data_IF_882127372673
#
_entry.id   IF_882127372673
#
_cell.length_a   1.000
_cell.length_b   1.000
_cell.length_c   1.000
_cell.angle_alpha   90.00
_cell.angle_beta   90.00
_cell.angle_gamma   90.00
#
_symmetry.space_group_name_H-M   'P 1'
#
loop_
_entity.id
_entity.type
_entity.pdbx_description
1 polymer ?
#
# COMPACT_ATOMS: atom_id res chain seq x y z
N UNK A 1 20.18 -7.86 29.01
CA UNK A 1 19.75 -6.36 29.10
C UNK A 1 20.11 -5.74 28.09
N UNK A 2 19.14 -4.94 27.57
CA UNK A 2 18.58 -4.28 25.83
C UNK A 2 19.80 -3.63 25.61
N UNK A 3 20.53 -3.64 24.51
CA UNK A 3 21.22 -2.27 24.29
C UNK A 3 20.63 -1.36 23.83
N UNK A 4 21.48 -0.21 24.28
CA UNK A 4 21.17 1.16 24.57
C UNK A 4 20.19 1.89 22.75
N UNK A 5 21.27 1.37 21.90
CA UNK A 5 20.21 1.26 20.52
C UNK A 5 18.86 0.70 20.18
N UNK A 6 18.84 -0.64 21.25
CA UNK A 6 17.63 -0.95 20.55
C UNK A 6 16.59 -0.04 21.54
N UNK A 7 16.88 0.41 23.18
CA UNK A 7 15.55 1.33 23.79
C UNK A 7 15.76 2.15 23.00
N UNK A 8 16.26 3.29 21.85
CA UNK A 8 16.55 4.08 21.71
C UNK A 8 15.11 3.78 20.29
N UNK A 9 15.42 2.85 19.47
CA UNK A 9 14.37 2.23 18.44
C UNK A 9 13.11 1.90 19.11
N UNK A 10 13.07 1.41 20.17
CA UNK A 10 11.68 1.07 20.90
C UNK A 10 10.90 2.40 20.96
N UNK A 11 11.80 3.54 21.81
CA UNK A 11 10.74 4.59 22.02
C UNK A 11 10.76 5.07 20.85
N UNK A 12 11.36 5.62 19.53
CA UNK A 12 11.09 5.75 18.91
C UNK A 12 9.23 5.24 17.97
N UNK A 13 9.36 3.72 18.18
CA UNK A 13 8.45 3.24 17.77
C UNK A 13 7.25 4.00 18.33
N UNK A 14 7.35 3.48 19.82
CA UNK A 14 6.28 4.43 21.08
C UNK A 14 6.05 5.73 20.52
N UNK A 15 7.10 6.42 19.93
CA UNK A 15 6.54 8.25 19.39
C UNK A 15 5.75 7.92 18.25
N UNK A 16 6.17 7.00 17.20
CA UNK A 16 5.24 7.34 16.44
C UNK A 16 3.67 6.56 16.26
N UNK A 17 3.74 4.82 17.01
CA UNK A 17 2.65 4.24 17.40
C UNK A 17 2.22 4.00 18.25
N UNK A 18 2.24 4.99 19.46
CA UNK A 18 1.84 5.11 21.17
C UNK A 18 2.10 3.98 21.62
N UNK A 19 2.71 2.67 21.16
CA UNK A 19 3.09 1.56 21.74
C UNK A 19 3.82 0.83 21.12
N UNK A 20 4.99 0.39 21.27
CA UNK A 20 5.98 -0.67 20.93
C UNK A 20 5.20 -1.92 20.06
N UNK A 21 6.12 -1.86 18.61
CA UNK A 21 5.11 -2.70 17.77
C UNK A 21 5.28 -4.17 18.23
N UNK A 22 5.63 -4.39 18.91
CA UNK A 22 6.25 -6.12 19.48
C UNK A 22 4.75 -6.27 20.39
N UNK A 23 5.07 -5.23 20.99
CA UNK A 23 3.34 -5.14 22.34
C UNK A 23 1.97 -5.09 21.59
N UNK A 24 1.68 -4.34 20.13
CA UNK A 24 1.06 -4.12 20.20
C UNK A 24 0.38 -5.92 18.64
N UNK A 25 1.60 -6.41 18.27
CA UNK A 25 1.10 -7.86 17.44
C UNK A 25 1.33 -9.10 18.68
N UNK A 26 1.64 -9.05 19.70
CA UNK A 26 2.09 -10.11 20.62
C UNK A 26 0.26 -9.92 21.46
N UNK A 27 -0.63 -8.79 21.44
CA UNK A 27 -1.76 -8.81 21.76
C UNK A 27 -2.89 -9.62 20.36
N UNK A 28 -2.79 -9.02 19.42
CA UNK A 28 -2.95 -9.62 18.86
C UNK A 28 -2.92 -11.23 18.07
N UNK A 29 -1.81 -11.76 18.52
CA UNK A 29 -1.63 -12.96 18.19
C UNK A 29 -2.39 -13.94 19.27
N UNK A 30 -2.76 -12.79 20.72
CA UNK A 30 -2.93 -13.37 21.69
C UNK A 30 -4.71 -13.63 21.59
N UNK A 31 -5.23 -12.88 21.14
CA UNK A 31 -6.68 -12.64 20.80
C UNK A 31 -6.73 -13.74 20.05
N UNK A 32 -6.12 -13.37 18.62
CA UNK A 32 -6.94 -13.98 17.61
C UNK A 32 -5.83 -15.58 17.09
N UNK A 33 -5.26 -15.85 18.15
CA UNK A 33 -4.61 -17.12 18.91
C UNK A 33 -3.96 -17.36 17.45
N UNK A 34 -2.96 -16.65 16.88
CA UNK A 34 -1.91 -16.74 15.43
C UNK A 34 -0.53 -16.93 15.63
N UNK A 35 -0.04 -17.42 15.21
CA UNK A 35 1.64 -17.96 14.78
C UNK A 35 1.58 -16.20 14.17
N UNK A 36 3.13 -15.97 14.47
CA UNK A 36 3.40 -14.68 14.39
C UNK A 36 3.86 -14.57 12.54
N UNK A 37 3.54 -16.33 12.01
CA UNK A 37 4.00 -16.30 10.58
C UNK A 37 2.67 -16.15 9.89
N UNK A 38 1.49 -16.66 10.80
CA UNK A 38 -0.31 -16.33 10.20
C UNK A 38 -0.48 -14.88 10.12
N UNK A 39 0.07 -14.23 11.62
CA UNK A 39 -0.29 -12.39 11.58
C UNK A 39 0.46 -12.02 10.69
N UNK A 40 1.50 -12.24 10.10
CA UNK A 40 2.35 -11.81 9.19
C UNK A 40 1.53 -11.83 7.63
N UNK A 41 0.98 -12.66 7.08
CA UNK A 41 -0.04 -13.51 5.99
C UNK A 41 -1.30 -12.51 5.89
N UNK A 42 -2.05 -12.14 6.89
CA UNK A 42 -3.36 -11.51 6.86
C UNK A 42 -3.06 -10.24 7.11
N UNK A 43 -2.02 -9.59 7.98
CA UNK A 43 -1.00 -8.00 7.24
C UNK A 43 -0.87 -7.38 6.49
N UNK A 44 -0.48 -8.73 5.19
CA UNK A 44 0.24 -8.57 4.34
C UNK A 44 1.84 -8.06 4.43
N UNK A 45 2.10 -8.49 5.32
CA UNK A 45 3.45 -8.31 5.61
C UNK A 45 4.31 -9.54 5.44
N UNK A 46 6.05 -9.64 4.91
CA UNK A 46 6.80 -10.87 5.03
C UNK A 46 6.95 -11.10 6.50
N UNK A 47 7.59 -12.55 6.63
CA UNK A 47 7.82 -13.18 7.83
C UNK A 47 9.03 -12.41 8.62
N UNK A 48 9.95 -12.70 7.91
CA UNK A 48 10.89 -11.34 8.37
C UNK A 48 10.96 -10.08 8.26
N UNK A 49 10.09 -9.35 7.90
CA UNK A 49 10.05 -7.52 8.15
C UNK A 49 9.17 -7.92 9.77
N UNK A 50 8.22 -8.41 9.64
CA UNK A 50 7.10 -8.76 11.06
C UNK A 50 8.32 -8.91 12.16
N UNK A 51 9.12 -9.92 11.96
CA UNK A 51 10.56 -10.14 13.29
C UNK A 51 11.05 -9.04 12.88
N UNK A 52 11.55 -8.09 12.32
CA UNK A 52 12.28 -6.98 12.49
C UNK A 52 12.09 -5.93 13.22
N UNK A 53 10.39 -5.79 12.94
CA UNK A 53 10.00 -4.61 13.63
C UNK A 53 9.28 -5.57 15.35
N UNK A 54 9.35 -6.25 15.12
CA UNK A 54 9.60 -7.19 16.97
C UNK A 54 10.06 -7.13 17.41
N UNK A 55 11.77 -7.21 16.92
CA UNK A 55 12.68 -7.49 17.42
C UNK A 55 13.50 -5.78 17.38
N UNK A 56 12.86 -4.54 17.53
CA UNK A 56 13.06 -3.20 17.24
C UNK A 56 14.43 -3.26 16.14
N UNK A 57 14.76 -4.03 15.59
CA UNK A 57 15.24 -3.69 14.43
C UNK A 57 15.02 -2.69 12.46
N UNK A 58 13.56 -2.44 12.70
CA UNK A 58 12.87 -2.05 11.84
C UNK A 58 12.07 -1.22 12.97
N UNK A 59 12.18 0.34 12.81
CA UNK A 59 10.89 1.42 13.44
C UNK A 59 9.64 1.28 12.55
N UNK A 60 9.81 2.02 11.45
CA UNK A 60 8.21 2.13 10.18
C UNK A 60 7.81 0.67 9.75
N UNK A 61 6.74 0.97 9.66
CA UNK A 61 6.01 0.08 8.85
C UNK A 61 6.07 0.63 7.62
N UNK A 62 6.61 0.33 6.44
CA UNK A 62 6.57 1.27 4.77
C UNK A 62 5.67 1.18 4.18
N UNK A 63 4.30 0.00 4.28
CA UNK A 63 3.04 0.35 3.96
C UNK A 63 1.95 0.74 4.25
N UNK A 64 1.00 1.84 4.17
CA UNK A 64 0.08 2.42 5.43
C UNK A 64 -1.03 1.36 5.01
N UNK A 65 -1.27 0.31 4.39
CA UNK A 65 -1.85 -0.79 4.36
C UNK A 65 -2.02 -1.40 5.47
N UNK A 66 -0.69 -1.45 5.74
CA UNK A 66 -0.61 -2.90 6.95
C UNK A 66 -0.63 -2.20 8.26
N UNK A 67 -0.73 -1.05 8.55
CA UNK A 67 -0.83 -0.30 9.42
C UNK A 67 -2.62 -0.58 9.71
N UNK A 68 -3.58 -0.04 8.45
CA UNK A 68 -4.88 0.08 8.30
C UNK A 68 -5.18 -1.25 8.58
N UNK A 69 -4.92 -2.46 8.57
CA UNK A 69 -5.11 -3.69 9.00
C UNK A 69 -4.73 -4.13 10.00
N UNK A 70 -3.82 -3.84 10.67
CA UNK A 70 -3.32 -3.94 12.35
C UNK A 70 -4.46 -2.95 13.04
N UNK A 71 -4.63 -1.69 12.81
CA UNK A 71 -5.98 -1.02 13.62
C UNK A 71 -6.77 -1.40 13.08
N UNK A 72 -7.29 -1.91 11.84
CA UNK A 72 -8.72 -3.01 11.81
C UNK A 72 -8.76 -4.04 12.82
N UNK A 73 -7.72 -4.30 13.26
CA UNK A 73 -7.52 -6.21 14.03
C UNK A 73 -7.73 -5.53 15.14
N UNK A 74 -7.11 -4.31 15.75
CA UNK A 74 -7.35 -3.53 17.17
C UNK A 74 -8.73 -3.36 17.44
N UNK A 75 -9.67 -3.01 16.48
CA UNK A 75 -11.04 -2.77 16.44
C UNK A 75 -12.00 -3.73 16.67
N UNK A 76 -11.84 -4.81 16.13
CA UNK A 76 -12.17 -5.97 15.98
C UNK A 76 -12.14 -6.99 16.87
N UNK A 77 -11.25 -6.81 17.58
CA UNK A 77 -10.81 -7.57 18.60
C UNK A 77 -11.98 -8.79 19.61
N UNK A 78 -13.03 -7.89 19.53
CA UNK A 78 -13.83 -7.87 20.46
C UNK A 78 -15.08 -8.69 19.97
N UNK A 79 -14.57 -9.27 18.53
CA UNK A 79 -15.89 -9.55 17.64
C UNK A 79 -15.97 -11.04 17.89
N UNK A 80 -16.89 -12.06 18.07
CA UNK A 80 -17.39 -13.60 18.38
C UNK A 80 -16.73 -14.36 17.07
N UNK A 81 -16.43 -14.10 15.75
CA UNK A 81 -16.32 -14.54 14.93
C UNK A 81 -14.64 -13.87 14.47
N UNK A 82 -14.01 -14.49 14.82
CA UNK A 82 -12.36 -13.89 14.74
C UNK A 82 -11.86 -14.59 12.93
N UNK A 83 -12.33 -15.73 12.71
CA UNK A 83 -12.26 -16.41 11.11
C UNK A 83 -12.35 -15.25 10.69
N UNK A 84 -13.79 -14.96 10.31
CA UNK A 84 -14.62 -14.02 9.64
C UNK A 84 -14.10 -12.69 9.65
N UNK A 85 -13.92 -11.98 10.90
CA UNK A 85 -12.52 -10.69 10.65
C UNK A 85 -10.95 -11.22 10.11
N UNK A 86 -10.39 -12.48 10.51
CA UNK A 86 -9.23 -12.60 9.71
C UNK A 86 -9.30 -12.36 8.49
N UNK A 87 -10.54 -13.11 8.26
CA UNK A 87 -10.70 -12.83 6.29
C UNK A 87 -10.91 -11.58 5.63
N UNK A 88 -11.95 -10.97 6.24
CA UNK A 88 -12.18 -9.55 5.93
C UNK A 88 -10.96 -8.38 5.66
N UNK A 89 -10.01 -8.55 6.90
CA UNK A 89 -8.95 -7.63 6.92
C UNK A 89 -8.29 -8.18 5.84
N UNK A 90 -7.46 -9.15 5.95
CA UNK A 90 -6.84 -9.96 4.62
C UNK A 90 -7.13 -9.71 3.55
N UNK A 91 -8.77 -9.62 3.28
CA UNK A 91 -9.14 -9.62 1.87
C UNK A 91 -9.23 -7.56 2.24
N UNK A 92 -9.20 -6.84 2.66
CA UNK A 92 -9.41 -5.40 2.73
C UNK A 92 -8.71 -5.45 1.53
N UNK A 93 -8.76 -4.34 0.85
CA UNK A 93 -7.95 -3.71 -0.10
C UNK A 93 -7.80 -2.57 0.36
N UNK A 94 -6.48 -1.92 0.52
CA UNK A 94 -5.54 -0.69 1.15
C UNK A 94 -6.70 0.57 0.53
N UNK A 95 -7.31 1.02 1.18
CA UNK A 95 -7.82 2.51 0.79
C UNK A 95 -6.46 3.55 0.38
N UNK A 96 -5.87 3.45 -1.00
CA UNK A 96 -5.10 4.04 -1.53
C UNK A 96 -5.94 5.34 -1.65
N UNK A 97 -6.02 6.43 -0.59
CA UNK A 97 -6.02 8.12 -0.73
C UNK A 97 -4.54 8.06 0.10
N UNK A 98 -3.45 7.90 -0.93
CA UNK A 98 -2.46 8.81 -0.79
C UNK A 98 -1.50 8.75 -1.69
N UNK A 99 -1.80 9.84 -2.92
CA UNK A 99 -1.13 10.36 -3.82
C UNK A 99 0.14 10.28 -3.45
N UNK A 100 1.31 9.38 -3.56
CA UNK A 100 2.65 9.33 -3.64
C UNK A 100 3.29 8.16 -4.62
N UNK A 101 3.20 8.95 -5.83
CA UNK A 101 4.74 8.90 -6.78
C UNK A 101 4.85 7.93 -7.36
N UNK A 102 4.09 7.45 -7.77
CA UNK A 102 4.40 5.88 -9.08
C UNK A 102 5.61 6.08 -9.78
N UNK A 103 6.92 6.85 -9.33
CA UNK A 103 8.01 7.20 -10.15
C UNK A 103 8.96 6.32 -10.28
N UNK A 104 8.36 4.70 -11.05
CA UNK A 104 9.74 4.09 -11.88
C UNK A 104 9.23 2.49 -11.70
N UNK A 105 8.39 1.98 -11.16
CA UNK A 105 8.14 0.24 -11.15
C UNK A 105 6.99 -0.06 -12.37
N UNK A 106 6.45 0.49 -12.89
CA UNK A 106 5.77 0.20 -14.40
C UNK A 106 6.44 0.02 -15.27
N UNK A 107 7.36 -0.80 -15.73
CA UNK A 107 7.77 -1.09 -17.14
C UNK A 107 7.72 -2.35 -17.45
N UNK A 108 7.01 -3.27 -16.57
CA UNK A 108 6.55 -4.52 -17.24
C UNK A 108 5.09 -4.99 -16.36
N UNK A 109 4.13 -4.55 -16.83
CA UNK A 109 3.07 -5.13 -16.25
C UNK A 109 2.03 -4.03 -16.90
N UNK A 110 0.70 -4.58 -17.68
CA UNK A 110 -0.06 -4.26 -18.11
C UNK A 110 -1.12 -3.78 -16.96
N UNK A 111 -1.44 -2.58 -16.50
CA UNK A 111 -2.18 -1.81 -15.15
C UNK A 111 -3.47 -2.26 -14.99
N UNK A 112 -3.90 -2.96 -13.97
CA UNK A 112 -5.42 -2.74 -13.86
C UNK A 112 -5.91 -1.80 -13.11
N UNK A 113 -5.53 -0.88 -13.74
CA UNK A 113 -5.85 0.15 -13.71
C UNK A 113 -6.78 1.26 -14.76
N UNK A 114 -7.71 1.43 -14.23
CA UNK A 114 -8.87 1.87 -15.65
C UNK A 114 -8.29 2.47 -16.52
N UNK A 115 -8.40 2.60 -17.89
CA UNK A 115 -7.83 2.84 -19.04
C UNK A 115 -7.67 4.51 -19.13
N UNK A 116 -6.27 4.25 -19.15
CA UNK A 116 -5.38 6.13 -18.37
C UNK A 116 -6.04 6.87 -20.40
N UNK A 117 -6.31 6.41 -21.15
CA UNK A 117 -6.80 7.00 -22.29
C UNK A 117 -8.26 7.66 -21.84
N UNK A 118 -9.11 6.47 -21.55
CA UNK A 118 -10.76 7.16 -21.11
C UNK A 118 -10.37 8.22 -19.82
N UNK A 119 -9.29 8.08 -18.87
CA UNK A 119 -8.77 8.96 -18.06
C UNK A 119 -8.75 10.74 -18.38
N UNK A 120 -7.66 10.47 -19.26
CA UNK A 120 -6.98 12.04 -20.24
C UNK A 120 -8.53 12.58 -21.04
N UNK A 121 -9.33 12.11 -21.79
CA UNK A 121 -10.48 12.38 -22.21
C UNK A 121 -11.40 13.40 -21.66
N UNK A 122 -10.91 12.79 -19.60
CA UNK A 122 -11.74 13.55 -19.24
C UNK A 122 -11.37 15.03 -18.90
N UNK A 123 -9.84 15.32 -19.47
CA UNK A 123 -9.35 16.45 -18.98
C UNK A 123 -9.27 17.57 -19.82
N UNK A 124 -8.96 16.86 -21.27
CA UNK A 124 -9.02 18.04 -22.72
C UNK A 124 -10.23 17.41 -23.79
N UNK A 125 -10.18 18.06 -24.59
CA UNK A 125 -10.90 17.53 -25.86
C UNK A 125 -10.23 17.01 -26.86
N UNK A 126 -10.37 16.61 -27.71
CA UNK A 126 -10.02 15.67 -28.77
C UNK A 126 -8.96 16.19 -29.84
N UNK A 127 -9.02 18.17 -29.95
CA UNK A 127 -8.22 18.59 -30.55
C UNK A 127 -7.03 18.66 -29.42
N UNK A 128 -6.96 18.93 -28.52
CA UNK A 128 -6.04 19.75 -27.54
C UNK A 128 -5.10 17.92 -27.43
N UNK A 129 -5.75 16.69 -27.28
CA UNK A 129 -5.26 15.79 -26.96
C UNK A 129 -4.22 15.38 -28.24
N UNK A 130 -4.66 15.60 -29.25
CA UNK A 130 -3.95 15.34 -30.67
C UNK A 130 -2.86 16.11 -30.59
N UNK A 131 -2.87 17.02 -30.29
CA UNK A 131 -1.70 18.29 -30.26
C UNK A 131 -0.91 17.97 -29.39
N UNK A 132 -1.36 17.38 -28.39
CA UNK A 132 -0.28 17.06 -27.47
C UNK A 132 0.49 15.54 -28.20
N UNK A 133 -0.38 14.71 -28.35
CA UNK A 133 -0.18 13.64 -29.42
C UNK A 133 1.00 13.86 -30.26
N UNK A 134 0.73 14.83 -30.97
CA UNK A 134 2.38 15.34 -32.10
C UNK A 134 3.29 15.94 -31.75
N UNK A 135 3.50 16.26 -30.14
CA UNK A 135 4.12 17.05 -29.51
C UNK A 135 5.35 15.60 -28.61
N UNK A 136 4.42 14.54 -28.60
CA UNK A 136 4.87 13.89 -27.83
C UNK A 136 5.84 12.57 -28.43
N UNK A 137 5.16 12.77 -30.21
CA UNK A 137 6.03 11.70 -31.17
C UNK A 137 7.31 13.09 -31.57
N UNK A 138 7.28 13.98 -31.53
CA UNK A 138 8.51 14.99 -32.10
C UNK A 138 9.58 15.04 -30.98
N UNK A 139 9.28 14.85 -29.43
CA UNK A 139 10.48 14.69 -28.10
C UNK A 139 10.38 13.06 -28.59
N UNK A 140 10.25 12.39 -29.25
CA UNK A 140 10.37 11.03 -29.12
C UNK A 140 9.64 9.93 -28.31
N UNK A 141 8.43 10.46 -28.11
CA UNK A 141 7.69 9.41 -27.30
C UNK A 141 6.67 8.86 -27.74
N UNK A 142 7.02 8.06 -28.20
CA UNK A 142 5.83 7.00 -29.57
C UNK A 142 5.18 6.34 -28.31
N UNK A 143 4.98 6.14 -27.38
CA UNK A 143 4.18 5.20 -26.59
C UNK A 143 2.85 5.95 -26.54
N UNK A 144 3.39 7.25 -25.37
CA UNK A 144 2.69 8.62 -24.88
C UNK A 144 1.64 9.18 -26.10
N UNK A 145 2.08 8.98 -27.29
CA UNK A 145 1.52 9.64 -27.91
C UNK A 145 0.25 8.53 -28.79
N UNK A 146 0.70 7.65 -28.28
CA UNK A 146 -0.63 6.20 -29.20
C UNK A 146 -1.65 6.29 -27.85
N UNK A 147 -1.16 6.69 -26.29
CA UNK A 147 -2.41 6.68 -25.54
C UNK A 147 -3.35 8.14 -25.18
N UNK A 148 -2.19 9.15 -25.81
CA UNK A 148 -3.39 10.50 -26.23
C UNK A 148 -4.35 10.15 -27.29
N UNK A 149 -4.01 9.55 -28.57
CA UNK A 149 -4.44 9.34 -29.19
C UNK A 149 -5.83 8.45 -29.24
N UNK A 150 -5.51 7.78 -28.33
CA UNK A 150 -6.38 6.83 -27.65
C UNK A 150 -7.21 7.50 -26.89
N UNK A 151 -6.83 8.45 -26.01
CA UNK A 151 -7.95 9.11 -25.33
C UNK A 151 -8.53 10.43 -26.28
N UNK A 152 -8.20 10.73 -27.37
CA UNK A 152 -8.36 11.64 -28.69
C UNK A 152 -10.05 10.45 -29.08
N UNK A 153 -9.79 9.40 -29.44
CA UNK A 153 -10.78 8.59 -30.08
C UNK A 153 -12.01 8.38 -29.14
N UNK A 154 -12.16 8.33 -27.79
CA UNK A 154 -12.93 8.75 -26.77
C UNK A 154 -14.00 9.61 -26.86
N UNK A 155 -13.85 10.55 -27.75
CA UNK A 155 -14.65 11.63 -27.69
C UNK A 155 -15.82 11.25 -29.56
N UNK A 156 -15.40 10.42 -29.91
CA UNK A 156 -16.21 10.19 -31.46
C UNK A 156 -17.10 9.10 -31.30
#
# INVERSE_FOLDING_TARGET
MSSPVTEQRLAQQRAIYGTPLAERFGALMNVYRLSQRSLARVLGLSAPMLSQLINAQRIKIGNPAVYERLVMLEERQDEPDHERVLAEVQASAPVLTTHTSRGRQALAGTPEGGDVAVQLALYAGPEALLAAAQAARSAGGQALAEVLERAAAHHG
#
